data_IF_344654464658
#
_entry.id   IF_344654464658
#
_cell.length_a   1.000
_cell.length_b   1.000
_cell.length_c   1.000
_cell.angle_alpha   90.00
_cell.angle_beta   90.00
_cell.angle_gamma   90.00
#
_symmetry.space_group_name_H-M   'P 1'
#
loop_
_entity.id
_entity.type
_entity.pdbx_description
1 polymer ?
#
# COMPACT_ATOMS: atom_id res chain seq x y z
N UNK A 1 16.83 -10.96 28.35
CA UNK A 1 15.70 -11.20 28.23
C UNK A 1 14.10 -10.82 29.39
N UNK A 2 14.40 -10.82 29.99
CA UNK A 2 13.32 -10.09 31.06
C UNK A 2 13.24 -8.57 30.87
N UNK A 3 14.45 -7.83 30.76
CA UNK A 3 14.60 -6.64 30.44
C UNK A 3 14.04 -6.07 28.92
N UNK A 4 14.18 -6.72 28.10
CA UNK A 4 14.03 -6.35 27.27
C UNK A 4 12.12 -6.48 26.69
N UNK A 5 11.50 -7.62 27.39
CA UNK A 5 10.31 -7.79 27.89
C UNK A 5 9.51 -6.65 28.27
N UNK A 6 10.15 -5.83 29.26
CA UNK A 6 9.86 -5.05 30.45
C UNK A 6 9.53 -3.92 29.37
N UNK A 7 10.31 -3.83 28.38
CA UNK A 7 9.90 -2.40 27.51
C UNK A 7 9.13 -2.33 26.77
N UNK A 8 8.72 -3.78 26.16
CA UNK A 8 7.81 -3.56 25.17
C UNK A 8 6.29 -3.32 26.35
N UNK A 9 5.55 -2.31 24.98
CA UNK A 9 4.52 -2.12 25.65
C UNK A 9 3.22 -2.97 25.96
N UNK A 10 2.05 -2.47 26.68
CA UNK A 10 1.11 -3.32 27.40
C UNK A 10 -0.20 -2.98 26.79
N UNK A 11 -0.11 -1.90 26.21
CA UNK A 11 -1.21 -0.98 25.58
C UNK A 11 -0.96 -0.52 24.09
N UNK A 12 -1.91 0.24 23.21
CA UNK A 12 -1.20 1.36 22.26
C UNK A 12 -1.10 2.32 22.70
N UNK A 13 0.27 2.98 22.84
CA UNK A 13 0.89 3.96 23.24
C UNK A 13 1.53 4.60 21.94
N UNK A 14 2.20 6.39 22.29
CA UNK A 14 2.68 7.14 21.04
C UNK A 14 3.71 6.47 20.77
N UNK A 15 4.74 5.68 21.09
CA UNK A 15 5.82 5.26 20.29
C UNK A 15 5.12 3.99 19.51
N UNK A 16 4.24 3.09 19.60
CA UNK A 16 3.55 2.40 18.76
C UNK A 16 2.74 3.35 17.48
N UNK A 17 2.11 4.38 17.56
CA UNK A 17 1.62 5.17 16.66
C UNK A 17 2.52 5.79 15.65
N UNK A 18 3.75 6.40 16.32
CA UNK A 18 4.91 7.27 15.27
C UNK A 18 4.92 5.57 14.42
N UNK A 19 6.06 4.73 14.93
CA UNK A 19 5.92 3.45 13.98
C UNK A 19 5.22 3.07 13.15
N UNK A 20 3.66 2.77 13.28
CA UNK A 20 2.62 3.17 12.37
C UNK A 20 2.83 4.00 11.46
N UNK A 21 2.97 4.93 11.56
CA UNK A 21 3.36 6.28 10.83
C UNK A 21 4.52 6.60 9.77
N UNK A 22 5.20 6.11 10.49
CA UNK A 22 6.60 5.77 9.94
C UNK A 22 6.72 4.30 8.67
N UNK A 23 5.92 3.56 9.40
CA UNK A 23 6.19 2.54 8.67
C UNK A 23 5.02 2.35 7.34
N UNK A 24 4.13 3.33 7.61
CA UNK A 24 2.96 3.48 6.03
C UNK A 24 3.95 5.14 5.89
N UNK A 25 4.29 5.63 5.59
CA UNK A 25 4.77 6.38 5.21
C UNK A 25 6.52 6.51 4.30
N UNK A 26 7.11 5.46 5.04
CA UNK A 26 8.31 4.44 4.37
C UNK A 26 7.81 3.66 3.58
N UNK A 27 6.69 2.82 3.20
CA UNK A 27 6.44 2.16 2.47
C UNK A 27 5.94 3.10 1.35
N UNK A 28 5.48 4.33 1.01
CA UNK A 28 4.42 4.70 0.51
C UNK A 28 6.09 5.50 -0.12
N UNK A 29 6.90 5.99 0.44
CA UNK A 29 8.37 6.80 -0.17
C UNK A 29 9.44 5.38 -0.65
N UNK A 30 8.90 4.47 -0.41
CA UNK A 30 9.58 2.93 -0.93
C UNK A 30 9.07 2.84 -2.71
N UNK A 31 8.04 2.91 -2.72
CA UNK A 31 7.68 3.24 -3.76
C UNK A 31 7.98 4.34 -4.56
N UNK A 32 7.76 5.54 -4.15
CA UNK A 32 8.34 6.39 -4.89
C UNK A 32 9.70 6.46 -5.23
N UNK A 33 10.36 6.00 -4.25
CA UNK A 33 12.13 5.55 -4.69
C UNK A 33 12.18 4.61 -5.64
N UNK A 34 11.43 3.37 -5.97
CA UNK A 34 11.42 2.84 -6.52
C UNK A 34 10.89 3.18 -7.65
N UNK A 35 10.10 4.04 -7.84
CA UNK A 35 9.51 4.92 -9.49
C UNK A 35 11.17 6.35 -9.61
N UNK A 36 11.61 6.36 -9.17
CA UNK A 36 12.60 7.08 -9.38
C UNK A 36 14.08 6.30 -9.98
N UNK A 37 14.14 4.54 -9.22
CA UNK A 37 14.97 3.74 -9.60
C UNK A 37 14.20 3.41 -11.52
N UNK A 38 13.17 3.06 -11.70
CA UNK A 38 12.35 2.81 -13.40
C UNK A 38 12.71 4.26 -13.81
N UNK A 39 12.73 5.66 -13.57
CA UNK A 39 12.92 6.70 -14.56
C UNK A 39 13.76 7.26 -14.27
N UNK A 40 14.89 6.86 -14.07
CA UNK A 40 16.15 7.31 -14.00
C UNK A 40 16.72 6.25 -14.77
N UNK A 41 16.71 5.06 -15.23
CA UNK A 41 17.49 4.24 -15.70
C UNK A 41 18.10 3.56 -14.53
N UNK A 42 17.98 3.42 -13.69
CA UNK A 42 19.08 2.71 -12.81
C UNK A 42 18.22 1.38 -11.89
N UNK A 43 17.23 0.71 -12.70
CA UNK A 43 17.11 -0.33 -12.37
C UNK A 43 18.16 -1.68 -12.23
N UNK A 44 18.71 -1.47 -13.22
CA UNK A 44 20.15 -2.39 -13.34
C UNK A 44 21.46 -1.94 -12.97
N UNK A 45 21.60 -1.06 -12.08
CA UNK A 45 22.46 -0.21 -11.29
C UNK A 45 23.25 -0.48 -10.46
N UNK A 46 22.46 -1.65 -10.03
CA UNK A 46 23.07 -2.69 -8.78
C UNK A 46 22.51 -4.56 -9.85
N UNK A 47 24.03 -4.69 -10.90
CA UNK A 47 22.68 -6.05 -11.97
C UNK A 47 23.21 -7.08 -11.31
N UNK A 48 23.10 -7.44 -10.08
CA UNK A 48 23.55 -9.11 -9.37
C UNK A 48 22.61 -8.90 -8.23
N UNK A 49 22.14 -10.13 -7.71
CA UNK A 49 21.49 -9.80 -6.40
C UNK A 49 21.61 -11.15 -5.31
N UNK A 50 21.52 -11.44 -4.35
CA UNK A 50 21.45 -9.95 -3.33
C UNK A 50 22.82 -9.11 -3.37
N UNK A 51 23.54 -9.59 -3.78
CA UNK A 51 24.63 -8.31 -3.89
C UNK A 51 24.27 -7.02 -4.69
N UNK A 52 25.70 -6.32 -4.74
CA UNK A 52 25.36 -5.12 -5.85
C UNK A 52 26.31 -6.18 -7.25
N UNK A 53 27.26 -6.44 -7.24
CA UNK A 53 28.11 -6.96 -8.48
C UNK A 53 28.46 -8.32 -7.36
N UNK A 54 29.25 -8.87 -8.45
CA UNK A 54 29.60 -10.19 -7.79
C UNK A 54 30.59 -10.42 -6.95
N UNK A 55 31.32 -9.38 -6.45
CA UNK A 55 32.12 -9.22 -5.70
C UNK A 55 31.44 -8.50 -4.45
N UNK A 56 30.86 -7.37 -4.30
CA UNK A 56 30.25 -6.41 -3.47
C UNK A 56 29.24 -6.64 -3.25
N UNK A 57 28.75 -6.40 -1.76
CA UNK A 57 27.57 -6.02 -1.72
C UNK A 57 26.92 -5.06 -1.48
N UNK A 58 27.35 -4.11 -1.51
CA UNK A 58 27.13 -2.45 -2.08
C UNK A 58 27.66 -1.99 -2.79
N UNK A 59 27.27 -0.84 -3.37
CA UNK A 59 27.81 0.10 -4.78
C UNK A 59 29.01 0.36 -4.28
N UNK A 60 29.34 0.34 -6.07
CA UNK A 60 30.93 0.77 -5.86
C UNK A 60 31.40 1.91 -6.66
N UNK A 61 32.27 2.87 -5.98
CA UNK A 61 32.15 4.27 -7.18
C UNK A 61 32.46 4.19 -8.51
N UNK A 62 32.49 2.71 -9.53
CA UNK A 62 32.66 2.72 -10.99
C UNK A 62 30.73 2.75 -11.23
N UNK A 63 30.27 2.31 -10.34
CA UNK A 63 28.87 1.89 -10.67
C UNK A 63 28.03 3.20 -11.25
N UNK A 64 28.74 4.50 -10.02
CA UNK A 64 28.23 6.01 -10.55
C UNK A 64 26.49 6.05 -10.32
N UNK A 65 26.38 7.03 -10.19
CA UNK A 65 24.99 7.43 -9.82
C UNK A 65 23.99 6.54 -9.96
N UNK A 66 23.66 5.65 -10.81
CA UNK A 66 22.77 4.48 -11.22
C UNK A 66 22.92 3.72 -9.86
N UNK A 67 24.05 2.80 -9.98
CA UNK A 67 24.46 2.35 -8.72
C UNK A 67 23.99 2.60 -7.66
N UNK A 68 24.37 4.18 -7.15
CA UNK A 68 23.78 4.68 -6.12
C UNK A 68 22.06 4.84 -5.89
N UNK A 69 21.29 5.02 -6.77
CA UNK A 69 20.38 4.80 -6.81
C UNK A 69 19.57 3.47 -6.58
N UNK A 70 19.44 2.45 -7.19
CA UNK A 70 19.12 1.25 -7.19
C UNK A 70 19.48 0.99 -5.46
N UNK A 71 20.63 1.23 -5.21
CA UNK A 71 21.09 0.34 -3.77
C UNK A 71 20.80 1.33 -2.58
N UNK A 72 20.41 2.61 -2.84
CA UNK A 72 19.79 3.31 -2.00
C UNK A 72 18.19 2.83 -1.97
N UNK A 73 17.19 2.90 -2.97
CA UNK A 73 16.33 2.05 -2.51
C UNK A 73 15.98 0.76 -2.34
N UNK A 74 17.25 -0.43 -2.23
CA UNK A 74 17.41 -1.51 -1.93
C UNK A 74 17.56 -1.18 -0.52
N UNK A 75 18.58 0.12 0.00
CA UNK A 75 18.66 -0.06 1.45
C UNK A 75 17.57 0.79 2.42
N UNK A 76 16.76 1.57 1.13
CA UNK A 76 15.34 1.80 2.23
C UNK A 76 14.48 0.59 2.27
N UNK A 77 14.58 -0.83 1.79
CA UNK A 77 13.95 -1.92 1.82
C UNK A 77 14.40 -2.44 3.27
N UNK A 78 15.61 -2.53 3.45
CA UNK A 78 15.90 -3.32 4.44
C UNK A 78 15.90 -2.50 5.59
N UNK A 79 15.70 -0.85 5.89
CA UNK A 79 15.20 -0.16 6.85
C UNK A 79 13.85 -0.32 6.84
N UNK A 80 12.92 -0.53 6.39
CA UNK A 80 11.40 -0.87 6.41
C UNK A 80 11.76 -2.42 6.82
N UNK A 81 12.21 -2.85 6.44
CA UNK A 81 12.74 -4.67 7.30
C UNK A 81 12.62 -4.28 9.06
N UNK A 82 13.53 -3.74 9.21
CA UNK A 82 13.98 -3.56 10.67
C UNK A 82 12.69 -2.70 11.38
N UNK A 83 11.95 -2.03 10.54
CA UNK A 83 10.63 -0.98 11.15
C UNK A 83 10.06 -2.10 11.43
N UNK A 84 9.38 -2.80 10.38
CA UNK A 84 8.54 -3.90 10.24
C UNK A 84 8.89 -4.68 11.58
N UNK A 85 10.43 -5.19 12.05
CA UNK A 85 10.17 -6.30 13.26
C UNK A 85 10.24 -5.34 14.77
N UNK A 86 10.68 -4.13 14.39
CA UNK A 86 10.50 -3.40 15.83
C UNK A 86 8.57 -3.64 15.69
N UNK A 87 8.20 -2.99 14.91
CA UNK A 87 6.56 -3.10 14.81
C UNK A 87 5.85 -4.01 15.31
N UNK A 88 6.37 -5.44 14.91
CA UNK A 88 5.85 -6.67 15.05
C UNK A 88 6.14 -7.09 16.33
N UNK A 89 7.44 -6.86 17.43
CA UNK A 89 7.82 -7.15 18.38
C UNK A 89 7.09 -6.21 19.76
N UNK A 90 6.99 -4.85 18.92
CA UNK A 90 5.97 -3.87 19.94
C UNK A 90 4.63 -4.35 20.31
N UNK A 91 3.68 -5.38 19.14
CA UNK A 91 2.19 -5.79 19.11
C UNK A 91 2.45 -6.99 19.80
N UNK A 92 3.76 -7.51 20.47
CA UNK A 92 3.91 -9.37 20.71
C UNK A 92 2.76 -9.17 22.16
N UNK A 93 3.32 -8.27 22.88
CA UNK A 93 2.34 -8.47 24.19
C UNK A 93 1.13 -8.27 23.91
N UNK A 94 0.26 -6.88 23.11
CA UNK A 94 -0.76 -7.18 22.48
C UNK A 94 -1.72 -8.15 21.73
N UNK A 95 -0.90 -8.86 21.13
CA UNK A 95 -1.22 -10.35 20.26
C UNK A 95 -2.78 -11.14 21.15
N UNK A 96 -2.94 -11.02 22.14
CA UNK A 96 -4.14 -11.72 23.14
C UNK A 96 -5.35 -10.65 23.21
N UNK A 97 -5.18 -9.31 23.32
CA UNK A 97 -6.31 -8.44 23.77
C UNK A 97 -6.21 -7.59 22.29
N UNK A 98 -4.90 -7.64 21.25
CA UNK A 98 -5.61 -6.79 20.13
C UNK A 98 -4.73 -7.59 18.83
N UNK A 99 -5.79 -8.77 18.40
CA UNK A 99 -5.03 -10.13 17.60
C UNK A 99 -4.98 -9.53 15.90
N UNK A 100 -5.62 -8.46 15.78
CA UNK A 100 -5.59 -7.72 14.77
C UNK A 100 -3.98 -6.93 13.98
N UNK A 101 -4.07 -5.92 15.36
CA UNK A 101 -2.45 -5.51 15.37
C UNK A 101 -1.11 -6.66 15.13
N UNK A 102 -1.61 -7.85 15.71
CA UNK A 102 -0.26 -8.82 15.35
C UNK A 102 -0.43 -9.58 14.45
N UNK A 103 -1.81 -9.65 13.49
CA UNK A 103 -1.68 -10.20 12.26
C UNK A 103 -1.32 -9.16 11.38
N UNK A 104 -1.73 -8.23 11.59
CA UNK A 104 -1.36 -6.92 10.54
C UNK A 104 0.24 -6.62 10.12
N UNK A 105 1.06 -6.76 11.06
CA UNK A 105 2.20 -6.53 11.36
C UNK A 105 3.31 -7.83 11.04
N UNK A 106 2.23 -8.99 11.27
CA UNK A 106 3.11 -10.02 10.88
C UNK A 106 2.57 -10.46 9.15
N UNK A 107 2.18 -9.96 8.55
CA UNK A 107 1.87 -10.38 7.44
C UNK A 107 2.62 -9.04 6.49
N UNK A 108 2.52 -7.69 6.63
CA UNK A 108 3.21 -6.73 6.43
C UNK A 108 4.52 -7.09 6.64
N UNK A 109 5.56 -7.76 7.95
CA UNK A 109 6.83 -8.01 7.87
C UNK A 109 6.98 -8.79 6.83
N UNK A 110 5.93 -10.09 6.96
CA UNK A 110 6.53 -11.28 5.99
C UNK A 110 6.64 -10.67 4.31
N UNK A 111 5.77 -9.74 4.16
CA UNK A 111 5.72 -9.39 2.77
C UNK A 111 6.57 -8.76 2.44
N UNK A 112 7.78 -8.41 3.71
CA UNK A 112 9.09 -7.08 2.72
C UNK A 112 10.03 -8.37 2.29
N UNK A 113 9.92 -10.01 3.13
CA UNK A 113 11.25 -10.29 2.15
C UNK A 113 10.62 -11.11 0.75
N UNK A 114 9.37 -11.49 0.56
CA UNK A 114 8.65 -11.21 -0.21
C UNK A 114 9.00 -10.27 -1.58
N UNK A 115 8.27 -9.44 -0.91
CA UNK A 115 9.11 -7.99 -1.72
C UNK A 115 10.77 -8.30 -2.19
N UNK A 116 11.51 -8.30 -1.74
CA UNK A 116 12.67 -7.89 -1.63
C UNK A 116 12.87 -9.12 -2.78
N UNK A 117 12.70 -10.56 -2.58
CA UNK A 117 13.04 -11.65 -3.37
C UNK A 117 12.54 -11.28 -4.78
N UNK A 118 11.08 -10.82 -5.01
CA UNK A 118 10.85 -10.50 -6.66
C UNK A 118 11.19 -8.95 -6.85
N UNK A 119 11.90 -8.52 -6.11
CA UNK A 119 13.07 -7.12 -6.51
C UNK A 119 14.05 -7.78 -6.84
N UNK A 120 14.69 -8.84 -6.43
CA UNK A 120 16.14 -9.06 -6.58
C UNK A 120 15.58 -10.17 -8.43
N UNK A 121 14.23 -11.01 -8.53
CA UNK A 121 14.30 -11.68 -9.16
C UNK A 121 14.07 -10.72 -10.85
N UNK A 122 13.56 -9.48 -10.92
CA UNK A 122 13.23 -8.28 -11.44
C UNK A 122 14.77 -8.10 -11.75
N UNK A 123 15.78 -8.23 -11.07
CA UNK A 123 17.30 -7.47 -11.69
C UNK A 123 17.61 -8.72 -12.15
N UNK A 124 17.25 -10.34 -11.79
CA UNK A 124 17.70 -11.46 -12.47
C UNK A 124 16.71 -11.69 -13.91
N UNK A 125 15.87 -11.33 -14.08
CA UNK A 125 15.49 -10.99 -15.82
C UNK A 125 15.22 -10.32 -16.25
N UNK A 126 16.60 -9.37 -15.98
CA UNK A 126 16.37 -8.05 -16.84
C UNK A 126 15.49 -7.14 -17.01
N UNK A 127 14.73 -6.83 -15.37
CA UNK A 127 13.81 -6.02 -15.57
C UNK A 127 12.46 -6.55 -16.08
N UNK A 128 12.07 -7.96 -16.36
CA UNK A 128 11.04 -7.90 -17.41
C UNK A 128 9.71 -7.47 -16.14
N UNK A 129 8.99 -6.85 -17.11
CA UNK A 129 7.92 -5.95 -17.18
C UNK A 129 6.70 -6.39 -16.23
N UNK A 130 6.72 -7.93 -16.50
CA UNK A 130 5.83 -8.80 -15.24
C UNK A 130 6.33 -8.92 -13.87
N UNK A 131 7.24 -9.07 -13.91
CA UNK A 131 7.78 -9.54 -12.64
C UNK A 131 8.56 -8.00 -11.72
N UNK A 132 8.30 -6.75 -12.81
CA UNK A 132 8.14 -5.70 -12.10
C UNK A 132 7.16 -4.85 -11.82
N UNK A 133 6.06 -5.47 -12.44
CA UNK A 133 4.74 -5.17 -12.10
C UNK A 133 4.35 -5.97 -10.85
N UNK A 134 4.37 -7.38 -10.64
CA UNK A 134 3.81 -8.21 -9.74
C UNK A 134 4.89 -7.36 -8.17
N UNK A 135 6.36 -7.11 -8.44
CA UNK A 135 6.44 -6.25 -7.89
C UNK A 135 6.12 -4.78 -7.34
N UNK A 136 4.97 -4.31 -7.88
CA UNK A 136 4.79 -2.86 -7.67
C UNK A 136 3.39 -3.48 -7.08
N UNK A 137 2.36 -4.71 -7.58
CA UNK A 137 1.25 -5.12 -6.82
C UNK A 137 1.37 -5.11 -5.54
N UNK A 138 2.97 -6.61 -4.93
CA UNK A 138 3.00 -6.28 -3.77
C UNK A 138 3.73 -5.28 -2.67
N UNK A 139 3.98 -4.62 -3.34
CA UNK A 139 3.26 -2.50 -2.83
C UNK A 139 2.99 -2.17 -2.69
N UNK A 140 1.50 -2.03 -3.51
CA UNK A 140 0.50 -1.96 -3.26
C UNK A 140 -0.24 -2.54 -1.68
N UNK A 141 0.05 -3.81 -1.65
CA UNK A 141 -0.92 -4.93 -0.64
C UNK A 141 -0.26 -4.05 0.37
N UNK A 142 1.27 -4.40 0.72
CA UNK A 142 1.85 -3.60 1.81
C UNK A 142 1.62 -2.31 2.54
N UNK A 143 0.84 -1.35 1.64
CA UNK A 143 1.03 -0.21 1.73
C UNK A 143 -0.56 -0.40 2.35
N UNK A 144 -1.58 -1.21 1.73
CA UNK A 144 -2.91 -1.56 2.09
C UNK A 144 -2.49 -1.82 3.77
N UNK A 145 -2.27 -3.28 3.73
CA UNK A 145 -1.60 -3.18 5.21
C UNK A 145 -0.98 -2.36 6.15
N UNK A 146 -0.18 -1.92 5.73
CA UNK A 146 0.16 -0.27 6.81
C UNK A 146 -0.57 0.67 7.27
N UNK A 147 -1.50 0.65 6.21
CA UNK A 147 -2.82 1.29 6.39
C UNK A 147 -3.50 1.27 7.32
N UNK A 148 -4.19 0.08 7.22
CA UNK A 148 -4.85 -0.75 8.10
C UNK A 148 -4.48 -0.50 9.44
N UNK A 149 -2.71 -1.26 9.55
CA UNK A 149 -2.41 -1.31 10.59
C UNK A 149 -2.34 0.52 11.28
N UNK A 150 -2.33 1.48 10.92
CA UNK A 150 -2.40 2.28 11.43
C UNK A 150 -3.64 2.48 11.79
N UNK A 151 -4.87 2.51 10.79
CA UNK A 151 -5.75 3.21 11.40
C UNK A 151 -6.11 2.20 12.53
N UNK A 152 -5.70 1.15 12.80
CA UNK A 152 -6.52 -0.01 13.77
C UNK A 152 -5.39 0.77 15.07
N UNK A 153 -4.22 0.78 14.86
CA UNK A 153 -3.98 2.03 16.25
C UNK A 153 -4.89 2.93 16.96
N UNK A 154 -5.56 3.61 16.09
CA UNK A 154 -6.59 4.69 16.54
C UNK A 154 -7.70 4.30 16.98
N UNK A 155 -8.35 2.94 16.68
CA UNK A 155 -9.67 2.74 16.88
C UNK A 155 -9.91 1.70 17.77
N UNK A 156 -10.85 1.83 18.58
CA UNK A 156 -11.15 1.49 19.76
C UNK A 156 -11.30 -0.38 19.68
N UNK A 157 -10.36 -0.73 20.92
CA UNK A 157 -10.43 -2.29 20.78
C UNK A 157 -11.74 -2.99 21.10
N UNK A 158 -11.84 -4.29 20.54
CA UNK A 158 -12.85 -5.26 20.58
C UNK A 158 -13.89 -5.91 19.76
N UNK A 159 -14.86 -6.37 19.43
CA UNK A 159 -16.02 -6.99 17.88
C UNK A 159 -16.29 -5.87 17.53
N UNK A 160 -16.40 -5.71 16.27
CA UNK A 160 -16.83 -5.01 15.56
C UNK A 160 -18.45 -5.15 14.29
N UNK A 161 -18.79 -4.57 14.19
CA UNK A 161 -20.30 -4.77 13.60
C UNK A 161 -20.63 -3.54 12.56
N UNK A 162 -20.91 -4.25 11.42
CA UNK A 162 -20.91 -3.37 10.10
C UNK A 162 -22.23 -2.02 10.90
N UNK A 163 -21.33 -1.05 10.25
CA UNK A 163 -21.14 0.04 11.00
C UNK A 163 -22.45 1.23 9.61
N UNK A 164 -22.78 0.74 8.52
CA UNK A 164 -23.45 0.78 7.36
C UNK A 164 -24.42 -0.09 6.82
N UNK A 165 -25.50 0.62 5.98
CA UNK A 165 -26.25 -0.41 5.36
C UNK A 165 -25.16 -1.42 4.46
N UNK A 166 -26.07 -3.02 4.08
CA UNK A 166 -25.59 -3.59 3.09
C UNK A 166 -25.10 -3.49 1.94
N UNK A 167 -25.97 -2.36 1.37
CA UNK A 167 -26.16 -1.81 0.01
C UNK A 167 -24.85 -1.18 0.04
N UNK A 168 -24.39 -0.52 0.88
CA UNK A 168 -23.06 0.20 0.67
C UNK A 168 -22.07 -0.18 0.91
N UNK A 169 -21.92 -0.80 1.75
CA UNK A 169 -20.96 -1.71 1.70
C UNK A 169 -20.45 -2.60 1.00
N UNK A 170 -21.42 -3.25 -0.02
CA UNK A 170 -21.34 -3.81 -1.10
C UNK A 170 -20.26 -2.76 -2.55
N UNK A 171 -21.19 -1.45 -2.32
CA UNK A 171 -20.64 -0.46 -3.14
C UNK A 171 -19.33 0.16 -3.04
N UNK A 172 -19.10 0.13 -1.72
CA UNK A 172 -17.68 0.22 -1.13
C UNK A 172 -16.68 -0.64 -1.46
N UNK A 173 -16.84 -2.11 -1.55
CA UNK A 173 -16.37 -3.33 -2.31
C UNK A 173 -15.92 -3.55 -3.96
N UNK A 174 -17.50 -2.93 -4.19
CA UNK A 174 -17.37 -3.09 -5.45
C UNK A 174 -16.09 -2.01 -5.99
N UNK A 175 -16.39 -0.76 -5.37
CA UNK A 175 -15.02 0.19 -5.71
C UNK A 175 -13.86 0.04 -5.26
N UNK A 176 -13.40 -0.78 -4.03
CA UNK A 176 -12.38 -1.43 -3.84
C UNK A 176 -11.84 -2.17 -4.78
N UNK A 177 -12.30 -2.99 -5.29
CA UNK A 177 -12.62 -4.21 -6.59
C UNK A 177 -11.99 -3.42 -7.90
N UNK A 178 -12.78 -2.52 -8.13
CA UNK A 178 -12.43 -1.50 -9.25
C UNK A 178 -10.93 -0.72 -9.51
N UNK A 179 -10.66 -0.19 -7.98
CA UNK A 179 -9.03 0.25 -7.92
C UNK A 179 -8.05 -0.50 -7.74
N UNK A 180 -8.50 -1.76 -7.37
CA UNK A 180 -7.86 -3.00 -7.62
C UNK A 180 -7.28 -3.38 -9.13
N UNK A 181 -8.49 -3.02 -9.45
CA UNK A 181 -8.56 -3.27 -11.12
C UNK A 181 -7.84 -2.26 -12.10
N UNK A 182 -8.06 -0.86 -11.76
CA UNK A 182 -7.13 0.04 -11.73
C UNK A 182 -6.01 0.04 -11.73
N UNK A 183 -5.24 0.06 -10.98
CA UNK A 183 -4.07 -0.15 -10.22
C UNK A 183 -3.04 -1.28 -11.09
N UNK A 184 -3.81 -2.51 -11.38
CA UNK A 184 -3.59 -3.58 -12.27
C UNK A 184 -3.50 -3.17 -13.54
N UNK A 185 -4.29 -2.33 -14.39
CA UNK A 185 -3.97 -1.81 -15.71
C UNK A 185 -2.98 -1.17 -15.80
N UNK A 186 -2.94 -0.09 -14.36
CA UNK A 186 -2.00 1.04 -15.03
C UNK A 186 -0.52 0.21 -14.69
N UNK A 187 -0.53 -1.16 -13.99
CA UNK A 187 1.25 -1.33 -14.34
C UNK A 187 0.99 -1.81 -15.80
N UNK A 188 0.55 -2.41 -15.97
CA UNK A 188 0.55 -2.79 -17.57
C UNK A 188 0.74 -1.50 -18.45
N UNK A 189 0.14 -0.54 -18.27
CA UNK A 189 0.21 0.79 -19.19
C UNK A 189 1.37 1.21 -18.51
N UNK A 190 2.13 1.03 -17.74
CA UNK A 190 3.29 1.46 -17.50
C UNK A 190 4.58 0.75 -18.14
N UNK A 191 4.32 -0.93 -18.12
CA UNK A 191 4.91 -1.47 -18.78
C UNK A 191 4.74 -1.45 -20.01
N UNK A 192 3.65 -0.87 -21.05
CA UNK A 192 3.92 -0.73 -22.59
C UNK A 192 4.71 1.19 -22.50
N UNK A 193 4.94 1.57 -21.41
CA UNK A 193 5.22 2.89 -21.78
C UNK A 193 6.88 3.42 -22.49
N UNK A 194 7.81 4.64 -22.14
CA UNK A 194 8.71 4.81 -22.45
C UNK A 194 9.64 4.41 -21.41
N UNK A 195 9.21 4.52 -20.02
CA UNK A 195 10.46 3.87 -18.88
C UNK A 195 10.38 3.18 -18.37
N UNK A 196 11.44 2.34 -18.66
CA UNK A 196 11.46 0.76 -18.38
C UNK A 196 12.53 0.54 -17.07
N UNK A 197 13.18 1.48 -16.86
CA UNK A 197 13.84 0.62 -15.89
C UNK A 197 15.71 0.68 -16.05
N UNK A 198 15.76 -0.23 -17.45
CA UNK A 198 16.99 0.75 -18.30
C UNK A 198 16.90 0.53 -19.19
N UNK A 199 17.83 1.24 -20.17
CA UNK A 199 17.85 1.78 -21.47
C UNK A 199 17.61 0.42 -22.53
N UNK A 200 18.02 -0.76 -22.21
CA UNK A 200 17.96 -2.04 -22.70
C UNK A 200 17.24 -2.91 -22.39
N UNK A 201 15.98 -2.99 -21.58
CA UNK A 201 15.02 -3.43 -20.77
C UNK A 201 13.69 -4.03 -21.54
N UNK A 202 13.31 -5.09 -21.70
CA UNK A 202 12.13 -4.99 -22.86
C UNK A 202 11.05 -4.44 -21.95
N UNK A 203 10.13 -4.24 -22.88
CA UNK A 203 8.68 -3.94 -23.02
C UNK A 203 7.32 -5.18 -22.88
N UNK A 204 6.49 -4.57 -22.55
CA UNK A 204 5.27 -6.39 -22.80
C UNK A 204 4.88 -6.54 -24.12
N UNK A 205 5.41 -5.58 -24.92
CA UNK A 205 4.98 -5.54 -25.89
C UNK A 205 3.42 -5.27 -26.65
N UNK A 206 2.55 -4.60 -25.07
CA UNK A 206 1.43 -4.04 -25.55
C UNK A 206 1.46 -2.59 -26.28
N UNK A 207 0.96 -2.09 -26.94
CA UNK A 207 0.84 -0.74 -27.62
C UNK A 207 0.50 0.36 -26.53
N UNK A 208 1.33 1.27 -26.54
CA UNK A 208 1.24 2.20 -24.66
C UNK A 208 0.00 3.19 -25.65
N UNK A 209 -0.58 3.88 -26.29
CA UNK A 209 -1.11 4.18 -27.18
C UNK A 209 -2.81 4.03 -26.28
N UNK A 210 -2.78 2.72 -26.67
CA UNK A 210 -4.28 1.87 -27.21
C UNK A 210 -4.35 1.66 -25.10
N UNK A 211 -2.94 1.73 -24.38
CA UNK A 211 -3.60 0.93 -23.12
C UNK A 211 -3.77 1.63 -22.19
N UNK A 212 -3.07 3.36 -22.57
CA UNK A 212 -3.69 4.38 -22.00
C UNK A 212 -4.94 4.62 -21.76
N UNK A 213 -5.56 4.14 -23.03
CA UNK A 213 -6.94 4.62 -22.48
C UNK A 213 -7.50 3.63 -22.41
N UNK A 214 -7.20 2.24 -22.45
CA UNK A 214 -7.97 0.93 -21.91
C UNK A 214 -7.40 1.06 -19.75
N UNK A 215 -6.04 2.00 -20.11
CA UNK A 215 -6.22 2.29 -18.07
C UNK A 215 -7.72 3.25 -17.52
N UNK A 216 -7.98 4.06 -18.38
CA UNK A 216 -8.55 5.54 -18.37
C UNK A 216 -10.38 4.90 -17.51
N UNK A 217 -10.53 3.65 -18.61
CA UNK A 217 -11.58 3.24 -18.35
C UNK A 217 -12.21 2.52 -16.60
N UNK A 218 -11.24 1.65 -16.07
CA UNK A 218 -11.30 1.33 -15.01
C UNK A 218 -11.23 2.59 -13.96
N UNK A 219 -10.26 4.11 -14.52
CA UNK A 219 -10.05 5.01 -13.40
C UNK A 219 -11.10 5.50 -13.71
N UNK A 220 -12.28 5.97 -14.55
CA UNK A 220 -13.26 6.72 -14.88
C UNK A 220 -14.77 5.86 -13.80
N UNK A 221 -14.42 4.96 -14.02
CA UNK A 221 -15.53 3.86 -12.95
C UNK A 221 -15.06 4.40 -11.77
N UNK A 222 -14.06 4.14 -11.26
CA UNK A 222 -13.40 4.44 -9.89
C UNK A 222 -13.80 5.57 -9.67
N UNK A 223 -14.15 6.70 -10.20
CA UNK A 223 -14.07 8.06 -10.00
C UNK A 223 -15.75 7.97 -9.91
N UNK A 224 -16.35 7.63 -10.98
CA UNK A 224 -17.70 7.78 -10.57
C UNK A 224 -18.11 6.50 -9.48
N UNK A 225 -17.86 5.85 -9.36
CA UNK A 225 -18.06 4.55 -8.01
C UNK A 225 -17.81 5.86 -6.81
N UNK A 226 -16.47 6.54 -6.65
CA UNK A 226 -16.33 6.98 -5.07
C UNK A 226 -17.19 8.28 -5.32
N UNK A 227 -17.70 9.14 -6.39
CA UNK A 227 -18.58 10.24 -6.03
C UNK A 227 -19.79 9.80 -5.58
N UNK A 228 -20.36 8.31 -5.87
CA UNK A 228 -21.54 7.89 -5.36
C UNK A 228 -21.33 7.44 -3.92
N UNK A 229 -20.01 7.17 -3.70
CA UNK A 229 -19.93 6.93 -2.55
C UNK A 229 -20.01 7.71 -1.33
N UNK A 230 -19.34 9.20 -2.01
CA UNK A 230 -19.45 10.44 -1.21
C UNK A 230 -20.49 10.98 -0.94
N UNK A 231 -21.72 11.12 -1.94
CA UNK A 231 -23.05 11.64 -2.13
C UNK A 231 -24.50 10.42 -1.15
N UNK A 232 -24.03 9.25 -1.51
CA UNK A 232 -24.35 8.11 -0.48
C UNK A 232 -24.16 8.39 0.85
N UNK A 233 -22.45 8.94 1.12
CA UNK A 233 -22.53 8.75 2.57
C UNK A 233 -22.84 9.77 3.10
N UNK A 234 -23.46 10.69 3.03
CA UNK A 234 -24.45 11.92 3.52
C UNK A 234 -25.31 11.00 3.61
N UNK A 235 -26.15 10.90 3.11
CA UNK A 235 -27.68 10.25 3.18
C UNK A 235 -27.62 9.07 4.45
N UNK A 236 -26.56 8.14 4.53
CA UNK A 236 -26.61 7.28 6.04
C UNK A 236 -26.02 8.10 7.24
N UNK A 237 -25.16 9.20 7.27
CA UNK A 237 -24.84 10.33 8.14
C UNK A 237 -23.50 9.07 8.63
N UNK A 238 -22.68 8.49 8.27
CA UNK A 238 -21.54 8.39 9.20
C UNK A 238 -20.57 9.00 8.79
N UNK A 239 -19.78 9.47 9.72
CA UNK A 239 -18.71 10.98 9.53
C UNK A 239 -17.30 10.12 9.65
N UNK A 240 -16.91 8.91 9.90
CA UNK A 240 -15.47 8.23 9.56
C UNK A 240 -15.50 7.65 8.18
N UNK A 241 -16.69 7.01 7.69
CA UNK A 241 -16.92 6.72 6.20
C UNK A 241 -16.80 8.14 4.90
N UNK A 242 -17.56 8.97 5.16
CA UNK A 242 -17.61 10.10 4.37
C UNK A 242 -16.44 11.00 4.73
N UNK A 243 -15.42 10.95 5.04
CA UNK A 243 -14.34 11.86 5.45
C UNK A 243 -13.47 10.75 4.71
N UNK A 244 -13.01 9.64 4.90
CA UNK A 244 -12.19 8.76 4.00
C UNK A 244 -12.78 8.80 2.84
N UNK A 245 -14.21 8.49 2.19
CA UNK A 245 -14.71 8.62 0.91
C UNK A 245 -13.98 10.30 0.14
N UNK A 246 -13.76 11.22 0.80
CA UNK A 246 -13.54 12.87 0.52
C UNK A 246 -12.08 12.31 0.09
N UNK A 247 -11.47 11.76 1.40
CA UNK A 247 -9.37 11.52 0.79
C UNK A 247 -9.68 10.62 -0.40
N UNK A 248 -10.41 9.85 -0.24
CA UNK A 248 -10.37 8.78 -1.79
C UNK A 248 -10.12 9.59 -3.15
N UNK A 249 -11.30 10.52 -2.52
CA UNK A 249 -12.24 11.40 -3.72
C UNK A 249 -10.71 12.69 -4.45
N UNK A 250 -10.19 13.17 -3.53
CA UNK A 250 -9.33 14.06 -3.72
C UNK A 250 -8.16 13.64 -4.11
N UNK A 251 -7.70 12.36 -3.87
CA UNK A 251 -6.53 11.77 -4.40
C UNK A 251 -7.18 11.38 -5.61
N UNK A 252 -8.07 10.45 -5.76
CA UNK A 252 -8.49 10.53 -7.28
C UNK A 252 -8.34 11.60 -8.34
N UNK A 253 -8.46 12.92 -7.87
CA UNK A 253 -8.90 14.13 -8.78
C UNK A 253 -7.56 14.41 -8.59
N UNK A 254 -6.51 14.51 -8.21
CA UNK A 254 -5.21 14.49 -8.06
C UNK A 254 -4.77 13.29 -9.85
N UNK A 255 -4.68 12.07 -8.97
CA UNK A 255 -4.45 11.26 -9.89
C UNK A 255 -5.29 11.38 -11.17
N UNK A 256 -6.49 11.92 -11.62
CA UNK A 256 -6.90 12.23 -13.03
C UNK A 256 -5.92 13.27 -13.57
N UNK A 257 -6.00 14.33 -12.78
CA UNK A 257 -4.91 15.81 -13.60
C UNK A 257 -3.40 15.18 -14.00
N UNK A 258 -2.40 13.96 -13.26
CA UNK A 258 -1.48 14.06 -13.61
C UNK A 258 -1.63 13.24 -14.54
N UNK A 259 -2.64 11.86 -14.55
CA UNK A 259 -2.68 11.10 -15.68
C UNK A 259 -3.13 11.90 -17.04
N UNK A 260 -3.94 12.68 -16.85
CA UNK A 260 -4.38 13.73 -18.39
C UNK A 260 -3.06 14.32 -18.40
N UNK A 261 -2.12 15.01 -17.64
CA UNK A 261 -1.09 15.87 -18.22
C UNK A 261 -0.22 15.23 -18.48
N UNK A 262 0.14 14.00 -18.17
CA UNK A 262 1.25 13.24 -18.44
C UNK A 262 1.06 12.34 -19.74
N UNK A 263 -0.05 12.04 -20.32
CA UNK A 263 -0.39 11.44 -21.33
C UNK A 263 -0.36 12.86 -22.23
N UNK A 264 -0.58 14.22 -22.30
CA UNK A 264 -0.89 14.99 -23.70
C UNK A 264 0.63 15.46 -23.31
N UNK A 265 1.30 15.55 -22.39
CA UNK A 265 3.02 16.33 -22.67
C UNK A 265 4.26 15.08 -22.83
N UNK A 266 3.89 13.71 -23.22
CA UNK A 266 4.38 12.75 -23.57
C UNK A 266 5.16 12.01 -22.61
N UNK A 267 5.03 12.05 -21.26
CA UNK A 267 5.28 10.87 -20.38
C UNK A 267 6.04 11.66 -19.36
N UNK A 268 6.06 12.59 -18.93
CA UNK A 268 7.32 13.62 -18.41
C UNK A 268 7.38 12.85 -16.59
N UNK A 269 8.60 12.56 -16.73
CA UNK A 269 9.58 11.24 -16.04
C UNK A 269 8.40 11.59 -14.52
N UNK A 270 9.17 13.00 -14.60
CA UNK A 270 8.57 13.32 -13.08
C UNK A 270 6.98 13.22 -12.54
N UNK A 271 6.25 13.29 -13.89
CA UNK A 271 4.79 12.90 -13.51
C UNK A 271 4.28 12.11 -13.32
N UNK A 272 4.99 10.67 -13.87
CA UNK A 272 5.01 9.67 -13.85
C UNK A 272 5.00 9.11 -12.14
N UNK A 273 6.42 9.75 -12.16
CA UNK A 273 6.47 9.25 -10.53
C UNK A 273 5.75 9.43 -9.15
N UNK A 274 5.42 10.82 -9.57
CA UNK A 274 4.24 11.55 -8.25
C UNK A 274 2.41 10.66 -9.05
N UNK A 275 2.52 10.29 -10.05
CA UNK A 275 1.69 8.91 -10.28
C UNK A 275 1.38 7.77 -10.04
N UNK A 276 2.50 7.03 -9.90
CA UNK A 276 2.69 5.85 -9.01
C UNK A 276 3.18 6.43 -7.58
N UNK A 277 3.28 7.38 -7.34
CA UNK A 277 3.03 7.53 -5.02
C UNK A 277 1.81 7.57 -4.80
N UNK A 278 0.89 8.59 -5.75
CA UNK A 278 -0.46 8.73 -5.96
C UNK A 278 -1.44 7.58 -5.96
N UNK A 279 -0.93 6.09 -6.66
CA UNK A 279 -1.68 5.26 -6.22
C UNK A 279 -0.57 4.47 -5.14
N UNK A 280 -0.32 4.54 -4.95
CA UNK A 280 0.04 3.87 -3.26
C UNK A 280 -0.75 4.99 -2.39
N UNK A 281 -1.17 5.90 -2.25
CA UNK A 281 -1.98 6.69 -1.64
C UNK A 281 -3.09 6.73 -1.89
N UNK A 282 -3.71 6.32 -3.03
CA UNK A 282 -5.10 5.59 -3.04
C UNK A 282 -5.57 4.52 -2.76
N UNK A 283 -4.65 3.60 -2.58
CA UNK A 283 -5.07 2.29 -2.59
C UNK A 283 -5.03 2.35 -0.37
N UNK A 284 -4.10 3.26 0.07
CA UNK A 284 -4.09 3.63 1.31
C UNK A 284 -5.72 4.08 1.89
N UNK A 285 -6.20 5.16 1.12
CA UNK A 285 -7.18 5.78 0.95
C UNK A 285 -8.47 4.68 1.20
N UNK A 286 -8.81 4.02 -0.27
CA UNK A 286 -9.32 3.12 -0.42
C UNK A 286 -9.46 2.13 1.08
N UNK A 287 -8.52 1.70 1.56
CA UNK A 287 -8.36 0.76 2.55
C UNK A 287 -8.93 1.24 3.62
N UNK A 288 -8.76 2.74 3.64
CA UNK A 288 -9.41 3.62 5.34
C UNK A 288 -10.89 3.52 4.51
N UNK A 289 -11.83 3.91 3.52
CA UNK A 289 -12.73 3.92 2.99
C UNK A 289 -13.57 2.36 3.94
N UNK A 290 -12.85 1.06 3.23
CA UNK A 290 -13.35 -0.30 3.60
C UNK A 290 -12.90 -0.53 5.12
N UNK A 291 -12.16 0.07 5.77
CA UNK A 291 -11.99 -0.19 7.31
C UNK A 291 -12.99 0.65 8.33
N UNK A 292 -13.41 1.66 7.74
CA UNK A 292 -14.86 2.64 7.89
C UNK A 292 -16.11 1.95 8.11
N UNK A 293 -16.33 1.09 7.07
CA UNK A 293 -17.48 0.54 6.73
C UNK A 293 -17.87 -0.21 8.66
N UNK A 294 -17.28 -0.56 9.07
CA UNK A 294 -17.33 -1.37 10.55
C UNK A 294 -16.99 -0.44 11.81
N UNK A 295 -18.08 -0.33 12.80
CA UNK A 295 -17.33 0.28 14.38
C UNK A 295 -17.48 -0.64 15.48
N UNK A 296 -16.76 -0.36 16.71
CA UNK A 296 -16.98 -1.56 17.60
C UNK A 296 -18.37 -1.40 17.87
N UNK A 297 -18.77 -3.00 18.99
CA UNK A 297 -19.97 -2.74 19.37
C UNK A 297 -20.13 -2.02 20.69
N UNK A 298 -21.42 -1.30 20.70
CA UNK A 298 -21.10 -0.48 22.20
C UNK A 298 -21.24 -1.33 23.41
N UNK A 299 -20.83 -0.79 24.18
CA UNK A 299 -20.62 -1.73 25.73
C UNK A 299 -21.85 -2.11 26.08
N UNK A 300 -23.03 -1.61 26.37
CA UNK A 300 -24.47 -2.42 26.44
C UNK A 300 -25.08 -3.27 25.68
N UNK A 301 -24.81 -3.24 24.38
CA UNK A 301 -25.55 -4.51 23.30
C UNK A 301 -24.58 -5.89 23.73
N UNK A 302 -23.31 -5.61 23.91
CA UNK A 302 -22.23 -6.79 24.68
C UNK A 302 -22.83 -7.24 25.89
N UNK A 303 -23.13 -6.33 26.59
CA UNK A 303 -23.59 -7.06 28.08
C UNK A 303 -24.87 -7.75 27.76
N UNK A 304 -26.18 -7.43 27.08
CA UNK A 304 -27.27 -7.88 26.60
C UNK A 304 -27.79 -9.16 25.85
N UNK A 305 -26.37 -9.35 24.92
CA UNK A 305 -26.17 -10.72 24.16
C UNK A 305 -25.16 -11.86 25.53
N UNK A 306 -24.49 -11.68 26.45
CA UNK A 306 -24.08 -12.70 27.30
C UNK A 306 -25.21 -12.67 28.31
N UNK A 307 -25.90 -11.97 28.87
CA UNK A 307 -27.17 -11.95 29.90
C UNK A 307 -28.47 -12.93 29.24
N UNK A 308 -28.17 -12.92 27.56
CA UNK A 308 -29.30 -13.62 27.07
C UNK A 308 -28.49 -15.35 26.65
N UNK A 309 -27.45 -15.22 26.73
CA UNK A 309 -26.63 -16.52 26.29
C UNK A 309 -26.56 -17.64 27.90
N UNK A 310 -26.46 -16.55 28.99
CA UNK A 310 -26.88 -17.35 30.06
C UNK A 310 -27.93 -17.75 30.81
N UNK A 311 -28.99 -17.07 30.39
CA UNK A 311 -30.49 -16.87 30.85
C UNK A 311 -31.14 -18.31 29.71
N UNK A 312 -30.78 -18.62 29.04
CA UNK A 312 -30.71 -20.14 27.80
C UNK A 312 -30.17 -21.42 28.39
N UNK A 313 -29.21 -21.40 29.18
CA UNK A 313 -28.35 -21.93 29.64
C UNK A 313 -28.92 -22.68 31.00
N UNK A 314 -29.62 -21.90 32.04
CA UNK A 314 -29.73 -22.22 33.20
C UNK A 314 -31.42 -22.76 32.79
#
# INVERSE_FOLDING_TARGET
MKRIIAWLPDRVDTRLKVIGWVYLVGQIVLVGTGGLVRLTSSGLGCPTWPKCTDDSLVNTPEMGIHGVIEFGNRLLGVVLGIIAIVAFLMVLKLRRSRPELFWLTLLAGLGIPAQAVIGGLSVLTDLNPYVVGLHFVISTVLVALCAAFLLRLYAVPGPRVRAVPAWFAGLAHLTSFVVAVTIVVGILTTGSGPHSGDTKASRNGLNPEILEHVHAIPAYVTFGLTLVLVIASLRIRTTPVHRYAMYLLAVEVLQIAVGLIQANTGLPGILVGIHMMLAALLAAAMTAVVMSLKAPVAADDAREGSAVSGAVAA
#
